data_IF_737551192802
#
_entry.id   IF_737551192802
#
_cell.length_a   1.000
_cell.length_b   1.000
_cell.length_c   1.000
_cell.angle_alpha   90.00
_cell.angle_beta   90.00
_cell.angle_gamma   90.00
#
_symmetry.space_group_name_H-M   'P 1'
#
loop_
_entity.id
_entity.type
_entity.pdbx_description
1 polymer ?
#
# COMPACT_ATOMS: atom_id res chain seq x y z
N UNK A 1 55.14 41.09 -2.46
CA UNK A 1 54.08 40.17 -3.88
C UNK A 1 54.21 38.94 -3.82
N UNK A 2 52.99 38.08 -3.01
CA UNK A 2 53.28 36.51 -3.76
C UNK A 2 51.70 36.43 -3.57
N UNK A 3 51.22 36.15 -4.55
CA UNK A 3 49.30 35.74 -4.98
C UNK A 3 49.93 34.07 -5.50
N UNK A 4 49.08 33.35 -5.68
CA UNK A 4 48.92 31.56 -5.75
C UNK A 4 49.34 30.73 -4.97
N UNK A 5 47.93 29.76 -5.11
CA UNK A 5 46.72 29.34 -5.21
C UNK A 5 46.51 28.29 -4.09
N UNK A 6 44.87 28.35 -4.64
CA UNK A 6 44.09 27.30 -3.40
C UNK A 6 42.50 27.35 -4.33
N UNK A 7 42.61 27.28 -5.91
CA UNK A 7 41.46 27.33 -6.26
C UNK A 7 40.80 26.12 -6.07
N UNK A 8 39.29 25.75 -5.74
CA UNK A 8 38.11 25.24 -5.91
C UNK A 8 37.89 23.52 -5.58
N UNK A 9 38.13 23.20 -5.07
CA UNK A 9 36.91 21.89 -4.45
C UNK A 9 35.52 21.75 -3.94
N UNK A 10 34.91 22.73 -4.64
CA UNK A 10 33.42 22.73 -4.17
C UNK A 10 32.43 22.82 -4.91
N UNK A 11 32.44 22.20 -6.03
CA UNK A 11 31.35 22.17 -7.04
C UNK A 11 30.26 20.75 -7.34
N UNK A 12 31.09 19.92 -6.08
CA UNK A 12 29.96 18.14 -6.59
C UNK A 12 28.91 17.95 -5.49
N UNK A 13 28.94 19.26 -4.65
CA UNK A 13 28.14 18.41 -3.76
C UNK A 13 26.22 18.89 -3.63
N UNK A 14 26.13 20.23 -4.61
CA UNK A 14 24.89 20.82 -4.79
C UNK A 14 24.22 19.75 -5.43
N UNK A 15 24.95 19.13 -6.59
CA UNK A 15 23.71 17.80 -7.51
C UNK A 15 23.36 17.29 -7.20
N UNK A 16 23.86 16.56 -5.50
CA UNK A 16 23.58 15.33 -4.82
C UNK A 16 22.10 15.60 -4.38
N UNK A 17 22.56 16.53 -3.68
CA UNK A 17 21.00 16.90 -2.84
C UNK A 17 19.91 17.17 -4.04
N UNK A 18 19.55 17.52 -5.26
CA UNK A 18 18.98 17.69 -6.33
C UNK A 18 18.16 16.24 -6.62
N UNK A 19 19.18 15.19 -7.03
CA UNK A 19 19.16 13.89 -7.59
C UNK A 19 18.39 13.33 -6.38
N UNK A 20 18.70 13.26 -5.16
CA UNK A 20 18.31 12.65 -3.96
C UNK A 20 16.73 13.28 -3.95
N UNK A 21 16.75 14.54 -3.86
CA UNK A 21 15.02 15.37 -4.29
C UNK A 21 14.55 14.46 -4.84
N UNK A 22 14.53 14.36 -6.08
CA UNK A 22 13.46 14.16 -7.12
C UNK A 22 13.77 12.38 -7.22
N UNK A 23 14.46 11.66 -6.70
CA UNK A 23 14.26 10.04 -6.60
C UNK A 23 13.50 9.75 -5.24
N UNK A 24 13.45 11.09 -4.28
CA UNK A 24 12.60 10.68 -3.26
C UNK A 24 10.80 10.95 -3.41
N UNK A 25 10.91 11.77 -4.78
CA UNK A 25 9.61 12.16 -5.01
C UNK A 25 9.14 11.35 -6.11
N UNK A 26 9.84 10.93 -6.90
CA UNK A 26 9.40 9.04 -7.68
C UNK A 26 9.43 8.33 -7.14
N UNK A 27 10.01 7.89 -5.79
CA UNK A 27 9.85 6.58 -5.46
C UNK A 27 8.25 7.10 -4.58
N UNK A 28 7.80 8.36 -3.99
CA UNK A 28 6.43 8.54 -2.92
C UNK A 28 5.82 7.97 -4.42
N UNK A 29 5.72 8.87 -5.69
CA UNK A 29 4.69 8.67 -6.58
C UNK A 29 4.37 7.12 -7.02
N UNK A 30 5.23 6.31 -6.79
CA UNK A 30 4.85 4.68 -7.79
C UNK A 30 4.61 4.33 -6.40
N UNK A 31 5.09 4.52 -4.99
CA UNK A 31 4.33 4.28 -3.98
C UNK A 31 3.00 4.36 -3.59
N UNK A 32 2.18 5.83 -3.92
CA UNK A 32 1.10 6.38 -4.12
C UNK A 32 0.40 5.78 -5.58
N UNK A 33 0.77 5.42 -6.05
CA UNK A 33 0.00 4.61 -7.76
C UNK A 33 -0.09 3.03 -6.90
N UNK A 34 0.84 2.55 -6.55
CA UNK A 34 0.67 1.04 -5.98
C UNK A 34 -0.28 0.92 -5.14
N UNK A 35 -0.22 1.84 -3.65
CA UNK A 35 -1.35 1.99 -2.65
C UNK A 35 -2.77 2.53 -3.07
N UNK A 36 -3.17 3.23 -4.05
CA UNK A 36 -4.44 3.55 -5.07
C UNK A 36 -4.51 2.64 -5.81
N UNK A 37 -4.13 2.18 -6.40
CA UNK A 37 -4.59 0.58 -7.43
C UNK A 37 -5.01 -0.70 -6.63
N UNK A 38 -4.57 -0.52 -5.23
CA UNK A 38 -4.56 -1.85 -3.96
C UNK A 38 -5.91 -1.51 -3.74
N UNK A 39 -6.27 -0.15 -3.48
CA UNK A 39 -6.79 0.39 -2.12
C UNK A 39 -8.60 -0.26 -3.37
N UNK A 40 -8.51 0.57 -4.54
CA UNK A 40 -9.20 0.75 -5.28
C UNK A 40 -9.82 -0.53 -5.75
N UNK A 41 -8.66 -2.06 -5.61
CA UNK A 41 -9.29 -3.23 -5.98
C UNK A 41 -9.92 -3.72 -4.77
N UNK A 42 -9.65 -3.59 -3.58
CA UNK A 42 -10.15 -4.05 -2.16
C UNK A 42 -11.48 -3.38 -1.67
N UNK A 43 -11.62 -2.09 -2.39
CA UNK A 43 -12.96 -1.50 -2.02
C UNK A 43 -13.71 -1.55 -3.55
N UNK A 44 -13.42 -2.84 -4.18
CA UNK A 44 -14.49 -2.86 -5.31
C UNK A 44 -15.05 -4.24 -5.19
N UNK A 45 -14.38 -5.47 -3.73
CA UNK A 45 -14.94 -6.29 -3.31
C UNK A 45 -16.36 -6.23 -2.97
N UNK A 46 -17.00 -7.40 -2.67
CA UNK A 46 -18.05 -7.05 -1.89
C UNK A 46 -17.80 -6.88 -0.07
N UNK A 47 -18.64 -6.95 0.72
CA UNK A 47 -18.19 -6.77 1.74
C UNK A 47 -18.56 -7.74 2.64
N UNK A 48 -18.65 -9.21 2.38
CA UNK A 48 -18.93 -10.36 2.62
C UNK A 48 -18.37 -10.69 3.74
N UNK A 49 -19.36 -11.57 4.90
CA UNK A 49 -19.02 -11.25 6.08
C UNK A 49 -18.78 -13.10 6.74
N UNK A 50 -17.51 -13.51 6.73
CA UNK A 50 -17.17 -14.96 7.16
C UNK A 50 -15.70 -15.72 7.18
N UNK A 51 -15.24 -15.34 8.28
CA UNK A 51 -13.30 -15.30 8.81
C UNK A 51 -12.69 -14.31 7.73
N UNK A 52 -11.59 -13.95 8.59
CA UNK A 52 -10.63 -13.06 7.66
C UNK A 52 -9.72 -13.93 7.40
N UNK A 53 -9.42 -13.56 6.22
CA UNK A 53 -7.87 -13.88 5.51
C UNK A 53 -8.05 -14.66 4.19
N UNK A 54 -7.84 -15.46 3.39
CA UNK A 54 -8.25 -15.94 1.62
C UNK A 54 -8.73 -17.35 2.69
N UNK A 55 -9.95 -17.46 1.35
CA UNK A 55 -10.57 -19.02 1.28
C UNK A 55 -9.48 -19.68 1.13
N UNK A 56 -9.85 -21.17 1.95
CA UNK A 56 -9.16 -22.20 1.13
C UNK A 56 -8.70 -22.96 0.12
N UNK A 57 -9.22 -22.65 -1.33
CA UNK A 57 -9.35 -22.04 -2.19
C UNK A 57 -8.35 -20.69 -3.00
N UNK A 58 -8.37 -20.39 -2.60
CA UNK A 58 -7.60 -18.94 -2.91
C UNK A 58 -6.20 -18.93 -3.10
N UNK A 59 -5.53 -19.58 -4.50
CA UNK A 59 -4.29 -19.54 -4.80
C UNK A 59 -3.52 -17.83 -5.21
N UNK A 60 -4.70 -17.19 -5.78
CA UNK A 60 -4.04 -15.70 -6.40
C UNK A 60 -4.94 -14.83 -5.57
N UNK A 61 -4.58 -13.40 -5.89
CA UNK A 61 -5.24 -12.18 -5.65
C UNK A 61 -6.66 -12.23 -6.33
N UNK A 62 -7.05 -12.69 -7.44
CA UNK A 62 -8.07 -12.75 -8.56
C UNK A 62 -9.03 -13.88 -7.51
N UNK A 63 -8.47 -14.71 -6.88
CA UNK A 63 -9.82 -15.14 -5.94
C UNK A 63 -10.23 -14.93 -4.88
N UNK A 64 -10.11 -14.03 -4.52
CA UNK A 64 -10.29 -13.21 -3.24
C UNK A 64 -11.43 -12.19 -3.75
N UNK A 65 -12.73 -12.89 -3.31
CA UNK A 65 -14.01 -12.68 -3.50
C UNK A 65 -14.69 -11.32 -2.86
N UNK A 66 -14.00 -10.96 -1.45
CA UNK A 66 -14.79 -10.24 -0.81
C UNK A 66 -13.73 -9.44 -0.12
N UNK A 67 -13.65 -8.60 0.73
CA UNK A 67 -13.04 -7.10 1.71
C UNK A 67 -11.99 -8.21 3.01
N UNK A 68 -12.55 -9.17 3.12
CA UNK A 68 -12.02 -9.70 4.31
C UNK A 68 -10.60 -10.70 4.29
N UNK A 69 -10.60 -10.89 2.67
CA UNK A 69 -9.63 -12.28 2.15
C UNK A 69 -8.16 -11.07 2.25
N UNK A 70 -8.29 -9.87 2.37
CA UNK A 70 -7.05 -8.91 1.97
C UNK A 70 -6.59 -8.95 3.48
N UNK A 71 -7.47 -9.57 4.76
CA UNK A 71 -6.87 -9.04 6.07
C UNK A 71 -5.20 -9.78 6.03
N UNK A 72 -4.47 -9.02 7.10
CA UNK A 72 -2.89 -9.09 6.92
C UNK A 72 -1.95 -9.54 5.46
N UNK A 73 -2.89 -9.41 4.66
CA UNK A 73 -2.17 -9.89 2.98
C UNK A 73 -0.48 -8.65 2.65
N UNK A 74 0.16 -9.13 2.87
CA UNK A 74 1.43 -8.98 2.06
C UNK A 74 2.30 -9.54 0.91
N UNK A 75 2.66 -8.71 0.11
CA UNK A 75 3.57 -9.29 -1.23
C UNK A 75 4.92 -8.25 -1.01
N UNK A 76 5.95 -9.25 -1.89
CA UNK A 76 6.91 -8.85 -2.01
C UNK A 76 7.68 -9.76 -2.92
N UNK A 77 7.91 -8.80 -4.43
CA UNK A 77 8.09 -7.92 -4.98
C UNK A 77 6.29 -7.38 -5.47
N UNK A 78 6.05 -6.20 -5.66
CA UNK A 78 4.43 -6.29 -5.97
C UNK A 78 4.31 -7.04 -7.27
N UNK A 79 2.80 -7.77 -7.54
CA UNK A 79 2.29 -8.56 -8.22
C UNK A 79 1.01 -8.14 -9.38
N UNK A 80 0.41 -8.43 -9.80
CA UNK A 80 -0.73 -8.33 -10.62
C UNK A 80 -1.73 -8.97 -10.16
N UNK A 81 -3.32 -8.88 -10.26
CA UNK A 81 -4.04 -9.85 -9.74
C UNK A 81 -4.25 -11.46 -10.00
N UNK A 82 -3.26 -11.89 -10.81
CA UNK A 82 -2.88 -13.47 -11.71
C UNK A 82 -1.97 -14.10 -10.46
N UNK A 83 -0.88 -12.92 -9.86
CA UNK A 83 -0.23 -13.65 -8.98
C UNK A 83 1.56 -13.12 -9.75
N UNK A 84 1.35 -12.98 -10.77
CA UNK A 84 2.59 -12.43 -11.60
C UNK A 84 3.00 -11.50 -10.76
N UNK A 85 4.28 -11.53 -11.23
CA UNK A 85 5.03 -9.95 -10.91
C UNK A 85 5.18 -8.69 -11.80
N UNK A 86 4.86 -8.05 -10.92
CA UNK A 86 5.26 -6.52 -11.98
C UNK A 86 6.36 -6.44 -12.05
N UNK A 87 7.41 -5.96 -13.06
CA UNK A 87 8.76 -5.32 -13.49
C UNK A 87 9.29 -5.28 -11.93
N UNK A 88 10.17 -6.80 -12.11
CA UNK A 88 11.01 -6.73 -10.77
C UNK A 88 12.03 -6.05 -10.91
N UNK A 89 12.92 -5.41 -11.87
CA UNK A 89 13.27 -4.31 -12.12
C UNK A 89 13.12 -3.06 -11.69
N UNK A 90 11.84 -2.79 -12.09
CA UNK A 90 11.27 -1.25 -11.46
C UNK A 90 10.70 -1.20 -10.28
N UNK A 91 9.97 -2.70 -9.98
CA UNK A 91 9.94 -2.81 -8.12
C UNK A 91 10.68 -3.22 -7.37
N UNK A 92 12.08 -2.99 -7.82
CA UNK A 92 12.58 -3.48 -6.47
C UNK A 92 13.29 -3.12 -5.29
N UNK A 93 12.67 -3.60 -4.27
CA UNK A 93 12.32 -3.46 -2.98
C UNK A 93 11.38 -3.22 -2.62
N UNK A 94 9.91 -2.65 -3.40
CA UNK A 94 8.83 -2.43 -2.92
C UNK A 94 7.86 -3.77 -2.64
N UNK A 95 7.47 -3.35 -1.11
CA UNK A 95 6.49 -4.10 -0.70
C UNK A 95 5.01 -3.40 -0.55
N UNK A 96 3.64 -4.05 -1.03
CA UNK A 96 2.34 -3.88 -0.21
C UNK A 96 2.01 -4.52 0.87
N UNK A 97 1.53 -4.24 1.55
CA UNK A 97 0.33 -4.36 2.36
C UNK A 97 -0.69 -4.11 2.72
N UNK A 98 -1.78 -5.02 3.15
CA UNK A 98 -3.15 -4.49 3.16
C UNK A 98 -3.33 -5.05 5.08
N UNK A 99 -4.34 -4.41 5.37
CA UNK A 99 -5.13 -4.71 6.69
C UNK A 99 -6.32 -4.49 6.75
N UNK A 100 -7.32 -5.46 6.89
CA UNK A 100 -8.48 -5.42 7.40
C UNK A 100 -9.27 -5.91 8.58
N UNK A 101 -10.47 -4.66 9.18
CA UNK A 101 -10.50 -5.40 10.43
C UNK A 101 -12.01 -4.49 10.85
N UNK A 102 -12.57 -5.52 11.22
CA UNK A 102 -14.32 -4.89 11.47
C UNK A 102 -14.25 -3.89 12.58
N UNK A 103 -14.94 -2.40 11.86
CA UNK A 103 -15.02 -1.37 13.31
C UNK A 103 -16.77 -0.80 13.42
N UNK A 104 -16.85 -0.09 14.49
CA UNK A 104 -18.03 0.70 14.49
C UNK A 104 -18.26 1.40 13.76
N UNK A 105 -19.50 1.77 13.17
CA UNK A 105 -19.89 3.09 12.40
C UNK A 105 -19.76 4.34 13.09
N UNK A 106 -20.03 4.25 14.58
CA UNK A 106 -19.79 5.23 15.41
C UNK A 106 -18.26 5.15 16.46
N UNK A 107 -17.24 4.06 15.99
CA UNK A 107 -16.07 3.99 16.03
C UNK A 107 -15.06 3.83 15.06
N UNK A 108 -14.82 4.30 14.21
CA UNK A 108 -13.77 3.95 12.90
C UNK A 108 -12.38 3.58 13.58
N UNK A 109 -11.80 3.58 14.81
CA UNK A 109 -10.66 3.77 14.72
C UNK A 109 -10.33 2.29 15.67
N UNK A 110 -11.30 1.37 16.21
CA UNK A 110 -11.25 0.39 16.81
C UNK A 110 -11.77 -0.53 16.57
N UNK A 111 -10.76 -1.91 16.07
CA UNK A 111 -11.01 -2.84 15.61
C UNK A 111 -12.21 -3.81 16.47
N UNK A 112 -13.10 -4.36 16.37
CA UNK A 112 -14.42 -5.36 16.42
C UNK A 112 -13.30 -6.70 16.10
N UNK A 113 -13.69 -7.66 16.98
CA UNK A 113 -13.50 -8.95 16.33
C UNK A 113 -14.81 -9.72 16.19
N UNK A 114 -15.68 -9.69 16.46
CA UNK A 114 -17.11 -10.11 16.71
C UNK A 114 -17.67 -10.42 14.93
N UNK A 115 -17.23 -9.59 14.27
CA UNK A 115 -18.00 -10.17 12.80
C UNK A 115 -18.85 -9.52 12.43
N UNK A 116 -19.56 -8.74 13.79
CA UNK A 116 -21.40 -8.16 13.17
C UNK A 116 -21.13 -6.94 12.66
N UNK A 117 -20.13 -6.00 12.42
CA UNK A 117 -19.91 -4.88 12.70
C UNK A 117 -20.53 -4.32 11.02
N UNK A 118 -21.33 -3.36 10.62
CA UNK A 118 -22.06 -2.83 9.18
C UNK A 118 -20.81 -2.21 8.46
N UNK A 119 -19.59 -2.15 8.91
CA UNK A 119 -18.18 -0.87 8.22
C UNK A 119 -17.06 -2.06 8.92
N UNK A 120 -15.72 -2.24 7.89
CA UNK A 120 -14.73 -2.58 7.88
C UNK A 120 -14.10 -1.07 7.38
N UNK A 121 -12.65 -1.37 8.37
CA UNK A 121 -11.52 -0.28 7.60
C UNK A 121 -10.41 -0.71 6.86
N UNK A 122 -10.28 0.00 6.04
CA UNK A 122 -8.92 -1.11 5.10
C UNK A 122 -7.95 0.26 5.07
N UNK A 123 -6.97 -0.41 5.40
CA UNK A 123 -5.53 0.21 5.44
C UNK A 123 -4.34 -0.43 4.24
N UNK A 124 -4.16 0.10 3.41
CA UNK A 124 -3.09 -0.12 2.63
C UNK A 124 -1.85 0.68 2.64
N UNK A 125 -0.54 -0.04 3.13
CA UNK A 125 0.70 0.52 3.41
C UNK A 125 1.77 0.28 2.26
N UNK A 126 2.39 1.17 1.43
CA UNK A 126 3.58 0.21 0.51
C UNK A 126 4.95 0.85 1.26
N UNK A 127 5.80 -0.20 1.23
CA UNK A 127 6.63 0.25 1.35
C UNK A 127 8.10 -0.24 0.48
N UNK A 128 9.52 0.70 0.68
CA UNK A 128 9.95 0.36 -0.26
C UNK A 128 11.79 0.42 0.74
N UNK A 129 12.61 -1.00 0.57
CA UNK A 129 13.12 -1.41 1.60
C UNK A 129 13.01 -1.03 2.83
N UNK A 130 11.89 -1.55 3.07
CA UNK A 130 11.35 -1.15 4.82
C UNK A 130 10.82 -0.15 5.13
N UNK A 131 10.98 0.80 4.39
CA UNK A 131 10.36 2.20 4.86
C UNK A 131 9.50 2.65 4.04
N UNK A 132 8.67 3.33 4.62
CA UNK A 132 6.60 3.60 4.50
C UNK A 132 6.90 4.75 3.35
N UNK A 133 6.37 4.14 2.52
CA UNK A 133 6.32 5.23 1.28
C UNK A 133 5.33 6.16 1.18
N UNK A 134 4.27 5.07 1.42
CA UNK A 134 2.77 5.76 0.88
C UNK A 134 1.95 4.68 2.00
N UNK A 135 0.40 5.56 2.25
CA UNK A 135 -0.67 4.73 3.46
C UNK A 135 -1.19 5.34 3.35
N UNK A 136 -2.85 4.56 2.50
CA UNK A 136 -4.28 5.23 2.36
C UNK A 136 -5.07 4.27 3.46
N UNK A 137 -6.21 4.86 3.56
CA UNK A 137 -6.99 4.34 4.44
C UNK A 137 -8.18 4.71 3.55
N UNK A 138 -9.72 3.25 4.14
CA UNK A 138 -10.56 3.97 3.03
C UNK A 138 -11.76 3.02 4.59
N UNK A 139 -12.85 3.23 4.54
CA UNK A 139 -14.14 2.52 4.89
C UNK A 139 -14.56 2.06 4.00
N UNK A 140 -15.20 0.65 4.02
CA UNK A 140 -16.26 -0.26 3.45
C UNK A 140 -17.28 -0.14 4.31
N UNK A 141 -18.43 0.33 3.82
CA UNK A 141 -19.91 -0.25 4.88
C UNK A 141 -20.31 -1.25 3.74
N UNK A 142 -21.41 -2.08 4.68
CA UNK A 142 -22.09 -3.34 4.08
C UNK A 142 -23.33 -2.48 3.55
N UNK A 143 -23.16 -2.59 2.23
CA UNK A 143 -24.59 -2.01 1.39
C UNK A 143 -26.11 -3.07 1.61
N UNK A 144 -26.46 -1.74 2.44
CA UNK A 144 -27.85 -2.12 2.99
C UNK A 144 -28.89 -1.92 1.59
N UNK A 145 -29.43 -2.81 1.08
CA UNK A 145 -29.85 -2.87 0.13
C UNK A 145 -31.50 -2.80 1.04
N UNK A 146 -32.37 -1.29 0.29
CA UNK A 146 -33.48 -1.35 0.55
C UNK A 146 -34.03 -1.62 -0.56
N UNK A 147 -34.35 -3.06 -0.53
CA UNK A 147 -35.74 -3.23 -0.97
C UNK A 147 -37.08 -2.97 -0.24
#
# INVERSE_FOLDING_TARGET
MVILGGGIVTGLRLYGTFARGAAVGVEGMVAQQLASDLLAEIVSRDFQGGGFGPGPSDTVRRDFDDVDDYDDWVESPPQNLDGAPLDPVAYAGYERRAQVYNVDETDLKTPRADGTTAAKAIIVVVSRYGKERARLAAIRTRHNGYQ
#
